data_IF_071004146284
#
_entry.id   IF_071004146284
#
_cell.length_a   1.000
_cell.length_b   1.000
_cell.length_c   1.000
_cell.angle_alpha   90.00
_cell.angle_beta   90.00
_cell.angle_gamma   90.00
#
_symmetry.space_group_name_H-M   'P 1'
#
loop_
_entity.id
_entity.type
_entity.pdbx_description
1 polymer ?
#
# COMPACT_ATOMS: atom_id res chain seq x y z
N UNK A 1 9.63 -0.21 18.16
CA UNK A 1 8.02 -0.77 18.25
C UNK A 1 7.12 0.53 17.28
N UNK A 2 6.83 0.66 16.24
CA UNK A 2 6.49 1.46 15.42
C UNK A 2 4.95 1.35 15.13
N UNK A 3 4.87 2.59 16.12
CA UNK A 3 3.20 2.79 15.76
C UNK A 3 2.03 3.71 15.15
N UNK A 4 1.04 3.30 14.61
CA UNK A 4 0.17 3.85 13.81
C UNK A 4 -0.25 4.98 14.60
N UNK A 5 -0.29 6.33 14.04
CA UNK A 5 -1.01 7.41 15.01
C UNK A 5 -2.79 7.62 14.66
N UNK A 6 -2.69 6.95 13.79
CA UNK A 6 -4.52 7.41 12.87
C UNK A 6 -4.87 5.53 13.74
N UNK A 7 -4.61 4.79 13.71
CA UNK A 7 -5.58 3.29 14.66
C UNK A 7 -4.91 2.87 15.47
N UNK A 8 -3.65 3.01 15.61
CA UNK A 8 -2.70 2.44 17.48
C UNK A 8 -2.61 1.45 17.16
N UNK A 9 -2.13 0.73 15.60
CA UNK A 9 -1.49 -0.67 15.28
C UNK A 9 -0.18 -0.68 15.79
N UNK A 10 0.47 -1.74 15.89
CA UNK A 10 1.76 -1.79 16.23
C UNK A 10 3.08 -3.05 15.06
N UNK A 11 3.82 -1.67 14.65
CA UNK A 11 4.84 -2.81 13.61
C UNK A 11 6.02 -3.13 14.23
N UNK A 12 6.73 -4.40 13.53
CA UNK A 12 7.59 -4.69 13.85
C UNK A 12 9.07 -3.79 13.51
N UNK A 13 8.58 -3.35 12.47
CA UNK A 13 9.62 -2.53 11.56
C UNK A 13 8.74 -0.99 11.24
N UNK A 14 9.99 -0.08 10.62
CA UNK A 14 9.23 1.55 9.99
C UNK A 14 8.97 0.97 8.56
N UNK A 15 9.39 0.18 7.91
CA UNK A 15 8.79 0.36 6.72
C UNK A 15 7.84 -0.75 6.58
N UNK A 16 7.34 -1.79 7.96
CA UNK A 16 5.75 -2.49 7.71
C UNK A 16 5.21 -1.25 7.99
N UNK A 17 5.02 -0.07 8.91
CA UNK A 17 4.14 1.16 9.06
C UNK A 17 3.93 2.03 8.05
N UNK A 18 4.89 2.05 7.22
CA UNK A 18 4.68 3.35 5.65
C UNK A 18 4.29 2.56 5.33
N UNK A 19 4.30 1.05 4.80
CA UNK A 19 3.45 0.63 3.77
C UNK A 19 2.34 0.41 4.64
N UNK A 20 2.00 -0.07 5.75
CA UNK A 20 0.62 0.00 6.13
C UNK A 20 -0.22 1.85 6.55
N UNK A 21 0.50 3.21 6.15
CA UNK A 21 0.34 4.53 6.21
C UNK A 21 -0.96 4.16 5.01
N UNK A 22 -0.40 3.66 3.94
CA UNK A 22 -0.74 3.63 2.83
C UNK A 22 -2.47 3.50 3.05
N UNK A 23 -2.82 2.34 3.89
CA UNK A 23 -4.46 1.75 3.70
C UNK A 23 -5.34 2.63 4.69
N UNK A 24 -4.63 4.12 4.62
CA UNK A 24 -5.26 5.35 5.42
C UNK A 24 -5.97 6.07 4.33
N UNK A 25 -5.01 6.21 2.90
CA UNK A 25 -4.84 6.87 1.79
C UNK A 25 -6.17 6.27 1.31
N UNK A 26 -7.19 7.53 0.22
CA UNK A 26 -7.75 6.94 -0.57
C UNK A 26 -6.76 6.74 -2.14
N UNK A 27 -5.85 7.57 -2.05
CA UNK A 27 -5.03 7.52 -3.39
C UNK A 27 -4.35 6.13 -3.37
N UNK A 28 -5.13 6.14 -5.02
CA UNK A 28 -4.52 5.12 -5.74
C UNK A 28 -3.40 5.68 -7.02
N UNK A 29 -1.98 5.77 -6.31
CA UNK A 29 -0.86 6.00 -7.32
C UNK A 29 -0.44 5.25 -8.48
N UNK A 30 -0.92 3.79 -8.56
CA UNK A 30 -0.22 2.67 -9.16
C UNK A 30 -0.94 1.93 -10.14
N UNK A 31 -1.08 3.10 -11.70
CA UNK A 31 -2.40 2.31 -12.70
C UNK A 31 -1.34 0.68 -13.05
N UNK A 32 -2.68 0.30 -13.43
CA UNK A 32 -2.22 -0.90 -14.46
C UNK A 32 -2.81 -0.67 -15.64
N UNK A 33 -1.60 -0.34 -16.58
CA UNK A 33 -1.92 0.28 -18.40
C UNK A 33 -3.08 -0.78 -18.98
N UNK A 34 -2.49 -2.41 -19.00
CA UNK A 34 -3.25 -3.18 -19.43
C UNK A 34 -5.14 -3.49 -19.29
N UNK A 35 -5.51 -3.09 -18.05
CA UNK A 35 -6.69 -3.17 -17.45
C UNK A 35 -7.15 -2.01 -16.59
N UNK A 36 -6.17 -0.81 -16.46
CA UNK A 36 -6.66 0.26 -15.80
C UNK A 36 -7.36 0.38 -14.63
N UNK A 37 -6.64 -0.83 -13.93
CA UNK A 37 -6.66 -0.67 -12.22
C UNK A 37 -6.22 -0.12 -11.80
N UNK A 38 -6.36 0.77 -10.14
CA UNK A 38 -5.72 1.25 -10.05
C UNK A 38 -5.19 0.65 -8.48
N UNK A 39 -3.84 0.84 -7.72
CA UNK A 39 -3.42 0.42 -6.57
C UNK A 39 -2.83 1.45 -5.75
N UNK A 40 -3.45 0.96 -4.22
CA UNK A 40 -2.31 1.70 -3.34
C UNK A 40 -1.02 1.65 -3.36
N UNK A 41 -0.18 0.32 -3.79
CA UNK A 41 1.19 -0.15 -3.45
C UNK A 41 1.47 -0.56 -4.74
N UNK A 42 2.92 -0.26 -4.99
CA UNK A 42 3.58 -0.88 -6.51
C UNK A 42 3.93 -2.59 -6.61
N UNK A 43 4.00 -3.14 -5.30
CA UNK A 43 4.32 -4.03 -4.92
C UNK A 43 3.16 -5.51 -5.64
N UNK A 44 1.63 -4.79 -5.15
CA UNK A 44 0.47 -5.03 -5.51
C UNK A 44 0.38 -5.07 -7.66
N UNK A 45 0.93 -4.03 -7.69
CA UNK A 45 0.68 -3.48 -9.32
C UNK A 45 1.83 -4.33 -10.05
N UNK A 46 2.77 -4.92 -9.53
CA UNK A 46 3.72 -5.93 -9.66
C UNK A 46 3.40 -7.14 -9.64
N UNK A 47 2.59 -7.51 -8.80
CA UNK A 47 1.79 -9.02 -8.53
C UNK A 47 0.65 -9.24 -9.20
N UNK A 48 -0.21 -8.46 -9.98
CA UNK A 48 -0.82 -8.52 -10.57
C UNK A 48 -0.79 -8.69 -12.12
N UNK A 49 -1.01 -10.66 -12.61
CA UNK A 49 -0.87 -10.74 -13.96
C UNK A 49 -2.02 -9.99 -14.90
N UNK A 50 -1.21 -8.75 -15.42
CA UNK A 50 -2.61 -8.65 -16.47
C UNK A 50 -1.51 -8.99 -17.64
N UNK A 51 -1.86 -10.03 -18.54
CA UNK A 51 -1.46 -10.48 -19.75
C UNK A 51 -2.54 -10.19 -20.56
#
# INVERSE_FOLDING_TARGET
SFKCTTCFKLFSNSSSLAKHKVTHSEERKFACLHCNKTFKRQDHLLAIKCL
#
